data_IF_712924900887
#
_entry.id   IF_712924900887
#
_cell.length_a   1.000
_cell.length_b   1.000
_cell.length_c   1.000
_cell.angle_alpha   90.00
_cell.angle_beta   90.00
_cell.angle_gamma   90.00
#
_symmetry.space_group_name_H-M   'P 1'
#
loop_
_entity.id
_entity.type
_entity.pdbx_description
1 polymer ?
#
# COMPACT_ATOMS: atom_id res chain seq x y z
N UNK A 1 3.48 5.46 -21.76
CA UNK A 1 2.85 6.98 -20.98
C UNK A 1 1.26 6.61 -20.99
N UNK A 2 0.71 5.82 -19.88
CA UNK A 2 -0.80 5.80 -19.66
C UNK A 2 -1.38 6.82 -18.85
N UNK A 3 -1.90 8.02 -19.35
CA UNK A 3 -2.25 8.97 -18.77
C UNK A 3 -4.02 8.50 -17.84
N UNK A 4 -4.33 7.93 -16.34
CA UNK A 4 -5.23 8.16 -16.33
C UNK A 4 -5.68 9.56 -16.25
N UNK A 5 -7.41 9.03 -17.28
CA UNK A 5 -8.09 10.52 -17.50
C UNK A 5 -9.17 10.51 -15.96
N UNK A 6 -8.57 11.22 -15.11
CA UNK A 6 -9.60 11.81 -13.90
C UNK A 6 -10.44 12.76 -14.51
N UNK A 7 -11.76 12.69 -14.41
CA UNK A 7 -12.69 13.21 -14.71
C UNK A 7 -12.16 14.69 -13.93
N UNK A 8 -12.20 15.75 -14.71
CA UNK A 8 -12.57 17.23 -14.26
C UNK A 8 -13.30 18.02 -13.28
N UNK A 9 -13.68 17.57 -12.36
CA UNK A 9 -14.23 18.33 -11.27
C UNK A 9 -14.18 19.59 -10.79
N UNK A 10 -14.82 20.61 -10.97
CA UNK A 10 -14.39 22.33 -11.42
C UNK A 10 -14.23 22.72 -9.94
N UNK A 11 -14.68 22.06 -9.12
CA UNK A 11 -14.45 22.94 -7.70
C UNK A 11 -12.63 22.43 -6.94
N UNK A 12 -12.32 23.72 -7.78
CA UNK A 12 -10.62 22.85 -7.49
C UNK A 12 -10.35 23.50 -5.98
N UNK A 13 -10.40 23.07 -5.11
CA UNK A 13 -9.51 23.20 -3.67
C UNK A 13 -8.52 24.02 -3.84
N UNK A 14 -8.95 25.73 -3.07
CA UNK A 14 -7.17 26.22 -2.97
C UNK A 14 -6.70 25.73 -1.69
N UNK A 15 -5.37 26.27 -2.12
CA UNK A 15 -4.47 26.02 -0.91
C UNK A 15 -4.55 26.55 0.09
N UNK A 16 -4.78 26.90 1.73
CA UNK A 16 -4.82 28.14 2.53
C UNK A 16 -2.76 28.46 2.29
N UNK A 17 -2.96 29.54 2.88
CA UNK A 17 -1.54 29.78 2.98
C UNK A 17 -0.92 28.71 4.08
N UNK A 18 -1.05 28.65 4.92
CA UNK A 18 -0.64 27.19 5.87
C UNK A 18 -0.22 26.13 5.67
N UNK A 19 -1.49 25.97 4.43
CA UNK A 19 -1.07 24.65 3.66
C UNK A 19 0.15 24.68 2.47
N UNK A 20 0.10 26.15 1.94
CA UNK A 20 1.35 26.06 0.95
C UNK A 20 2.16 26.34 1.58
N UNK A 21 2.53 26.94 2.96
CA UNK A 21 3.62 26.47 4.11
C UNK A 21 4.18 25.02 3.91
N UNK A 22 3.64 24.33 4.50
CA UNK A 22 3.51 22.85 4.91
C UNK A 22 4.35 22.33 4.15
N UNK A 23 3.32 22.51 2.84
CA UNK A 23 3.65 21.32 1.59
C UNK A 23 4.66 21.95 0.41
N UNK A 24 5.12 22.96 0.77
CA UNK A 24 6.17 23.72 -0.15
C UNK A 24 7.37 22.82 -0.48
N UNK A 25 7.38 21.48 -0.10
CA UNK A 25 8.75 21.06 -0.55
C UNK A 25 8.15 20.02 -1.52
N UNK A 26 6.81 19.60 -1.28
CA UNK A 26 6.29 18.29 -1.87
C UNK A 26 5.55 19.22 -3.42
N UNK A 27 5.25 20.50 -3.14
CA UNK A 27 4.78 21.68 -4.67
C UNK A 27 6.00 21.81 -5.39
N UNK A 28 7.10 21.97 -4.58
CA UNK A 28 8.27 22.11 -5.44
C UNK A 28 8.72 21.13 -6.64
N UNK A 29 8.44 20.16 -6.15
CA UNK A 29 8.67 18.92 -6.84
C UNK A 29 8.70 19.06 -8.38
N UNK A 30 9.02 18.66 -9.56
CA UNK A 30 8.86 18.89 -10.67
C UNK A 30 7.92 18.04 -10.86
N UNK A 31 6.63 18.32 -11.46
CA UNK A 31 5.54 17.33 -11.79
C UNK A 31 4.43 17.03 -10.62
N UNK A 32 5.04 17.35 -9.75
CA UNK A 32 3.99 17.23 -8.52
C UNK A 32 2.49 18.77 -8.39
N UNK A 33 3.48 19.90 -7.86
CA UNK A 33 3.11 21.48 -7.75
C UNK A 33 1.86 20.92 -7.08
N UNK A 34 1.29 22.05 -6.94
CA UNK A 34 -0.16 22.47 -6.48
C UNK A 34 -1.18 21.88 -6.82
N UNK A 35 -1.24 21.21 -8.05
CA UNK A 35 -2.45 20.34 -8.48
C UNK A 35 -1.78 19.01 -7.74
N UNK A 36 -1.12 18.46 -7.93
CA UNK A 36 -0.13 17.06 -6.81
C UNK A 36 -0.66 17.22 -5.53
N UNK A 37 -0.57 18.35 -5.13
CA UNK A 37 -1.23 18.67 -3.69
C UNK A 37 -1.94 18.54 -3.22
N UNK A 38 -3.34 19.05 -4.03
CA UNK A 38 -4.59 19.08 -3.74
C UNK A 38 -5.09 17.51 -4.45
N UNK A 39 -4.43 16.91 -4.86
CA UNK A 39 -4.90 15.71 -5.29
C UNK A 39 -4.75 14.61 -4.07
N UNK A 40 -3.34 14.83 -3.50
CA UNK A 40 -3.25 14.03 -2.52
C UNK A 40 -4.23 14.68 -0.90
N UNK A 41 -4.37 15.64 -0.96
CA UNK A 41 -5.32 16.32 0.14
C UNK A 41 -6.65 16.05 -0.17
N UNK A 42 -7.17 15.38 -1.17
CA UNK A 42 -8.51 15.26 -1.88
C UNK A 42 -8.46 13.74 -1.53
N UNK A 43 -7.72 13.24 -1.62
CA UNK A 43 -7.34 11.46 -1.45
C UNK A 43 -7.90 11.05 -0.26
N UNK A 44 -8.28 9.57 -0.25
CA UNK A 44 -8.83 8.53 0.60
C UNK A 44 -7.94 7.47 0.71
N UNK A 45 -7.34 7.25 1.38
CA UNK A 45 -6.40 5.42 1.84
C UNK A 45 -6.50 4.99 2.58
N UNK A 46 -6.58 3.51 2.48
CA UNK A 46 -7.27 2.25 3.24
C UNK A 46 -5.90 1.63 3.58
N UNK A 47 -5.09 1.89 4.56
CA UNK A 47 -3.91 0.99 5.06
C UNK A 47 -4.59 0.16 5.94
N UNK A 48 -4.31 -1.36 5.08
CA UNK A 48 -4.93 -2.69 6.05
C UNK A 48 -3.18 -3.25 6.99
N UNK A 49 -3.26 -2.81 7.72
CA UNK A 49 -2.27 -3.31 9.07
C UNK A 49 -1.46 -2.05 9.35
N UNK A 50 -1.33 -2.19 10.36
CA UNK A 50 -0.39 -0.62 11.32
C UNK A 50 0.85 -1.72 11.89
N UNK A 51 1.20 -2.77 11.54
CA UNK A 51 2.15 -3.46 11.83
C UNK A 51 3.68 -2.43 10.70
N UNK A 52 4.74 -3.86 10.86
CA UNK A 52 6.36 -3.01 10.82
C UNK A 52 5.50 -2.39 9.51
N UNK A 53 5.48 -2.32 8.33
CA UNK A 53 5.31 -1.96 6.79
C UNK A 53 4.48 -0.56 7.47
N UNK A 54 3.46 -0.68 7.82
CA UNK A 54 2.15 0.06 8.24
C UNK A 54 2.65 1.40 9.66
N UNK A 55 3.50 1.29 10.54
CA UNK A 55 4.32 2.23 10.98
C UNK A 55 5.01 3.36 10.75
N UNK A 56 5.73 2.52 9.30
CA UNK A 56 6.43 3.54 8.61
C UNK A 56 5.70 4.11 7.33
N UNK A 57 4.78 3.53 6.93
CA UNK A 57 4.05 4.33 5.75
C UNK A 57 3.14 5.64 6.07
N UNK A 58 1.95 4.72 7.36
CA UNK A 58 1.14 5.95 7.83
C UNK A 58 1.63 7.47 8.16
N UNK A 59 3.13 7.60 9.03
CA UNK A 59 3.27 8.88 9.21
C UNK A 59 3.71 9.44 7.66
N UNK A 60 4.26 8.66 7.15
CA UNK A 60 4.91 9.42 5.41
C UNK A 60 3.12 9.81 4.77
N UNK A 61 2.07 9.50 4.89
CA UNK A 61 1.16 9.73 4.07
C UNK A 61 0.40 11.00 4.75
N UNK A 62 0.72 11.06 6.13
CA UNK A 62 -0.27 11.49 6.76
C UNK A 62 0.78 13.01 6.56
N UNK A 63 1.94 13.25 6.67
CA UNK A 63 3.18 13.91 6.60
C UNK A 63 3.23 14.64 4.80
N UNK A 64 2.67 14.18 4.04
CA UNK A 64 2.67 14.13 2.75
C UNK A 64 1.25 15.03 2.57
N UNK A 65 0.39 14.93 2.93
CA UNK A 65 -0.84 15.15 3.50
C UNK A 65 -1.95 15.10 2.33
N UNK A 66 -2.10 13.24 2.76
CA UNK A 66 -3.01 12.50 2.07
C UNK A 66 -4.18 12.85 2.83
N UNK A 67 -5.34 13.28 2.38
CA UNK A 67 -6.58 14.00 3.20
C UNK A 67 -6.92 12.84 4.22
N UNK A 68 -7.31 11.68 3.49
CA UNK A 68 -7.85 11.01 4.72
C UNK A 68 -7.40 9.71 4.68
N UNK A 69 -6.84 8.52 5.55
CA UNK A 69 -6.22 7.75 6.20
C UNK A 69 -6.76 6.95 6.90
N UNK A 70 -7.41 5.88 6.94
CA UNK A 70 -7.96 5.09 7.37
C UNK A 70 -7.12 3.67 7.94
N UNK A 71 -6.80 3.35 8.98
CA UNK A 71 -5.79 2.69 9.77
C UNK A 71 -6.85 1.56 10.14
N UNK A 72 -6.26 0.20 9.59
CA UNK A 72 -6.80 -0.81 10.25
C UNK A 72 -6.14 -1.83 10.81
N UNK A 73 -6.28 -2.45 11.88
CA UNK A 73 -5.45 -3.67 12.39
C UNK A 73 -5.93 -3.78 13.70
N UNK A 74 -6.34 -5.43 14.15
CA UNK A 74 -7.25 -6.49 15.12
C UNK A 74 -5.77 -6.72 16.07
N UNK A 75 -4.96 -6.50 16.06
CA UNK A 75 -4.01 -6.52 16.75
C UNK A 75 -3.42 -5.50 18.08
N UNK A 76 -2.92 -5.96 18.90
CA UNK A 76 -2.60 -5.40 20.46
C UNK A 76 -0.66 -4.78 19.97
N UNK A 77 -0.41 -3.32 20.33
CA UNK A 77 1.64 -3.64 20.72
C UNK A 77 1.86 -4.52 21.82
N UNK A 78 2.62 -4.89 21.16
CA UNK A 78 3.41 -5.80 22.07
C UNK A 78 5.26 -5.11 22.69
N UNK A 79 5.94 -5.36 23.09
CA UNK A 79 7.41 -4.77 23.77
C UNK A 79 8.33 -5.44 22.36
N UNK A 80 7.97 -6.92 21.92
CA UNK A 80 8.91 -7.96 20.88
C UNK A 80 8.51 -6.97 19.18
N UNK A 81 7.62 -5.87 19.51
CA UNK A 81 7.09 -5.64 17.83
C UNK A 81 7.88 -3.89 18.15
N UNK A 82 8.29 -3.72 19.10
CA UNK A 82 8.67 -2.03 18.70
C UNK A 82 10.21 -2.13 17.92
N UNK A 83 11.00 -3.13 17.70
CA UNK A 83 11.93 -2.53 16.89
C UNK A 83 12.16 -2.24 15.44
N UNK A 84 10.73 -2.71 15.24
CA UNK A 84 10.22 -2.52 13.76
C UNK A 84 9.07 -1.82 13.10
N UNK A 85 8.51 -1.80 14.51
CA UNK A 85 7.09 -1.07 14.95
C UNK A 85 6.98 0.78 15.47
N UNK A 86 7.62 1.50 14.38
CA UNK A 86 8.22 2.48 14.67
C UNK A 86 7.51 3.73 15.31
N UNK A 87 6.29 2.94 15.03
CA UNK A 87 5.24 4.46 15.16
C UNK A 87 4.87 4.11 16.72
N UNK A 88 4.71 2.91 17.25
CA UNK A 88 4.03 3.33 18.19
C UNK A 88 4.59 3.27 19.77
N UNK A 89 4.33 3.23 21.21
CA UNK A 89 4.67 4.36 22.08
C UNK A 89 4.27 3.59 23.23
N UNK A 90 3.14 3.15 22.97
CA UNK A 90 2.50 2.46 24.28
C UNK A 90 1.82 0.59 24.10
N UNK A 91 2.27 -0.32 24.79
CA UNK A 91 1.97 -1.38 24.81
C UNK A 91 0.63 -1.87 24.82
N UNK A 92 0.37 -2.87 24.86
CA UNK A 92 -0.91 -3.24 25.17
C UNK A 92 -2.31 -2.44 24.74
N UNK A 93 -2.04 -1.45 24.26
CA UNK A 93 -3.09 -0.45 22.90
C UNK A 93 -3.09 -1.30 21.58
N UNK A 94 -4.45 -1.33 21.34
CA UNK A 94 -4.78 -1.65 19.56
C UNK A 94 -4.02 -0.87 18.81
N UNK A 95 -3.38 -1.77 17.43
CA UNK A 95 -2.45 -0.98 17.33
C UNK A 95 -2.93 -0.45 16.03
N UNK A 96 -3.88 0.02 15.57
CA UNK A 96 -4.96 1.01 14.77
C UNK A 96 -5.13 2.38 15.64
N UNK A 97 -5.71 2.08 16.46
CA UNK A 97 -5.70 3.02 17.92
C UNK A 97 -4.59 3.92 17.89
N UNK A 98 -3.19 3.14 18.36
CA UNK A 98 -2.48 3.70 18.51
C UNK A 98 -1.20 4.19 17.26
N UNK A 99 -1.71 3.83 16.10
CA UNK A 99 -1.38 4.70 14.95
C UNK A 99 -2.00 5.71 14.89
N UNK A 100 -3.54 5.93 14.84
CA UNK A 100 -3.98 6.76 14.87
C UNK A 100 -3.27 8.30 15.64
N UNK A 101 -3.85 7.55 17.08
CA UNK A 101 -3.39 8.74 18.26
C UNK A 101 -2.02 9.53 17.62
N UNK A 102 -0.71 8.92 17.18
CA UNK A 102 0.81 9.14 17.35
C UNK A 102 0.58 9.73 15.94
N UNK A 103 -0.06 10.08 15.29
CA UNK A 103 0.00 10.81 14.13
C UNK A 103 -1.11 12.33 13.80
N UNK A 104 -2.34 11.86 14.35
CA UNK A 104 -2.90 13.19 14.74
C UNK A 104 -2.52 14.61 15.13
N UNK A 105 -1.03 14.86 16.22
CA UNK A 105 -0.58 15.90 15.94
C UNK A 105 0.72 16.12 14.81
N UNK A 106 0.91 15.18 13.85
CA UNK A 106 1.80 15.19 12.87
C UNK A 106 1.32 16.43 11.87
N UNK A 107 0.30 16.20 11.34
CA UNK A 107 -0.49 17.13 10.23
C UNK A 107 -2.33 17.18 10.34
N UNK A 108 -2.29 18.36 10.83
CA UNK A 108 -3.66 18.68 11.25
C UNK A 108 -4.26 18.94 10.13
N UNK A 109 -4.12 18.81 8.56
CA UNK A 109 -5.05 18.77 7.21
C UNK A 109 -5.60 17.44 7.31
N UNK A 110 -5.26 16.92 7.78
CA UNK A 110 -5.42 15.59 7.65
C UNK A 110 -6.50 14.60 8.83
N UNK A 111 -7.09 13.62 8.19
CA UNK A 111 -8.11 13.18 9.01
C UNK A 111 -7.85 11.82 9.11
N UNK A 112 -7.24 11.35 10.22
CA UNK A 112 -7.20 9.84 10.78
C UNK A 112 -8.26 9.18 11.12
N UNK A 113 -8.86 8.11 10.36
CA UNK A 113 -9.39 6.73 11.71
C UNK A 113 -8.57 5.56 11.66
N UNK A 114 -9.60 5.18 12.68
CA UNK A 114 -9.01 3.64 13.28
C UNK A 114 -9.99 2.74 13.50
N UNK A 115 -9.70 1.41 12.78
CA UNK A 115 -10.55 0.50 12.86
C UNK A 115 -9.96 -0.83 13.62
N UNK A 116 -10.27 -0.52 14.87
CA UNK A 116 -9.43 -1.45 15.61
C UNK A 116 -9.63 -3.48 16.10
N UNK A 117 -10.01 -3.87 14.54
CA UNK A 117 -10.50 -4.89 14.38
C UNK A 117 -9.85 -5.87 12.94
N UNK A 118 -10.15 -7.06 13.46
CA UNK A 118 -9.51 -7.87 12.07
C UNK A 118 -10.54 -7.87 11.30
N UNK A 119 -10.52 -7.00 9.80
CA UNK A 119 -11.21 -6.94 9.10
C UNK A 119 -11.84 -8.15 8.02
N UNK A 120 -12.96 -8.86 8.17
CA UNK A 120 -13.19 -9.82 7.52
C UNK A 120 -13.94 -9.40 5.88
N UNK A 121 -14.48 -10.12 4.87
CA UNK A 121 -14.89 -10.30 3.61
C UNK A 121 -16.13 -8.66 3.37
N UNK A 122 -16.92 -8.81 3.98
CA UNK A 122 -17.77 -8.10 4.45
C UNK A 122 -16.91 -6.30 4.43
N UNK A 123 -16.46 -6.30 5.69
CA UNK A 123 -15.38 -4.83 6.12
C UNK A 123 -15.19 -4.72 4.72
N UNK A 124 -13.94 -5.38 4.37
CA UNK A 124 -12.76 -5.60 3.20
C UNK A 124 -13.70 -4.78 2.15
N UNK A 125 -14.47 -5.54 1.50
CA UNK A 125 -15.81 -4.88 0.35
C UNK A 125 -16.11 -3.60 0.23
N UNK A 126 -16.34 -3.22 1.58
CA UNK A 126 -16.95 -2.08 2.15
C UNK A 126 -16.07 -0.67 2.08
N UNK A 127 -15.11 -1.24 2.58
CA UNK A 127 -13.59 -0.24 3.05
C UNK A 127 -13.45 0.11 1.79
N UNK A 128 -12.58 -1.12 0.62
CA UNK A 128 -12.22 -0.47 -0.91
C UNK A 128 -13.05 -0.09 -1.26
N UNK A 129 -14.61 -0.02 -1.33
CA UNK A 129 -15.37 0.36 -2.41
C UNK A 129 -15.25 1.99 -1.92
N UNK A 130 -15.17 2.79 -0.80
CA UNK A 130 -14.87 4.15 -0.22
C UNK A 130 -13.87 4.86 -0.16
N UNK A 131 -12.97 4.27 -0.31
CA UNK A 131 -11.20 4.43 -0.64
C UNK A 131 -10.90 4.69 -1.67
N UNK A 132 -9.20 5.74 -2.45
CA UNK A 132 -9.30 5.84 -3.66
C UNK A 132 -8.07 4.99 -4.21
N UNK A 133 -7.18 4.41 -3.40
CA UNK A 133 -6.44 3.18 -3.03
C UNK A 133 -6.26 2.62 -1.63
N UNK A 134 -5.81 1.13 -1.80
CA UNK A 134 -5.47 0.27 -0.82
C UNK A 134 -4.01 0.05 -0.70
N UNK A 135 -3.54 0.02 0.19
CA UNK A 135 -2.01 0.22 1.01
C UNK A 135 -1.78 -1.39 1.73
N UNK A 136 -1.61 -2.59 1.32
CA UNK A 136 -0.88 -3.50 1.96
C UNK A 136 -0.18 -4.16 2.88
N UNK A 137 -0.21 -3.85 4.02
CA UNK A 137 0.81 -3.80 5.17
C UNK A 137 0.92 -4.75 6.11
N UNK A 138 -0.11 -5.82 6.03
CA UNK A 138 0.06 -7.18 6.93
C UNK A 138 0.95 -8.11 6.63
N UNK A 139 0.89 -8.71 7.24
CA UNK A 139 2.27 -9.86 7.41
C UNK A 139 2.04 -11.35 7.18
N UNK A 140 0.63 -11.23 7.08
CA UNK A 140 -0.24 -12.72 6.46
C UNK A 140 -0.54 -12.78 5.03
N UNK A 141 0.21 -13.96 4.32
CA UNK A 141 -0.23 -14.24 2.85
C UNK A 141 -2.04 -14.45 2.42
N UNK A 142 -2.39 -15.20 3.54
CA UNK A 142 -3.33 -15.17 3.37
C UNK A 142 -4.72 -13.73 2.91
N UNK A 143 -4.24 -12.87 3.65
CA UNK A 143 -5.00 -11.36 3.74
C UNK A 143 -4.85 -10.63 2.88
N UNK A 144 -3.23 -10.77 2.62
CA UNK A 144 -2.60 -10.04 1.35
C UNK A 144 -3.43 -10.27 0.14
N UNK A 145 -3.83 -11.98 -0.05
CA UNK A 145 -4.35 -12.47 -1.76
C UNK A 145 -6.28 -11.40 -1.42
N UNK A 146 -6.72 -11.61 0.25
CA UNK A 146 -8.30 -11.53 0.38
C UNK A 146 -8.63 -9.90 -0.30
N UNK A 147 -7.38 -8.90 0.09
CA UNK A 147 -7.10 -7.30 -0.30
C UNK A 147 -6.85 -7.43 -1.63
N UNK A 148 -6.30 -8.08 -2.39
CA UNK A 148 -6.28 -7.76 -3.65
C UNK A 148 -7.65 -8.78 -4.65
N UNK A 149 -7.77 -9.65 -4.13
CA UNK A 149 -9.37 -9.89 -4.44
C UNK A 149 -10.44 -8.60 -4.30
N UNK A 150 -10.66 -8.08 -3.27
CA UNK A 150 -11.14 -7.50 -2.89
C UNK A 150 -10.91 -5.71 -3.59
N UNK A 151 -9.78 -5.53 -3.96
CA UNK A 151 -9.48 -4.22 -4.69
C UNK A 151 -9.80 -5.08 -6.34
N UNK A 152 -9.79 -6.42 -6.61
CA UNK A 152 -10.13 -6.22 -7.84
C UNK A 152 -11.30 -6.01 -8.53
N UNK A 153 -12.03 -7.03 -7.54
CA UNK A 153 -13.94 -6.92 -7.88
C UNK A 153 -14.13 -5.38 -7.64
N UNK A 154 -13.78 -4.40 -6.76
CA UNK A 154 -13.65 -2.95 -7.01
C UNK A 154 -13.04 -2.63 -7.96
N UNK A 155 -12.51 -2.78 -8.69
CA UNK A 155 -10.94 -1.95 -9.19
C UNK A 155 -10.38 -0.89 -8.44
N UNK A 156 -10.09 -1.07 -7.44
CA UNK A 156 -9.64 0.20 -6.48
C UNK A 156 -7.67 0.10 -6.86
N UNK A 157 -6.91 0.38 -6.71
CA UNK A 157 -5.48 0.62 -7.15
C UNK A 157 -5.08 -0.54 -5.84
N UNK A 158 -3.85 -1.25 -5.83
CA UNK A 158 -3.43 -1.90 -4.69
C UNK A 158 -1.90 -1.76 -4.88
N UNK A 159 -1.39 -0.68 -3.60
CA UNK A 159 0.28 -0.63 -3.49
C UNK A 159 0.59 -1.65 -2.54
N UNK A 160 1.30 -2.96 -2.68
CA UNK A 160 1.62 -4.01 -2.13
C UNK A 160 3.04 -4.14 -1.95
N UNK A 161 3.43 -4.64 -0.84
CA UNK A 161 4.63 -4.72 -0.40
C UNK A 161 4.81 -6.06 0.34
N UNK A 162 5.76 -6.92 0.93
CA UNK A 162 6.46 -7.48 1.63
C UNK A 162 7.77 -7.76 2.10
N UNK A 163 8.24 -7.92 3.48
CA UNK A 163 9.28 -8.28 4.08
C UNK A 163 9.61 -9.27 4.76
N UNK A 164 10.75 -10.18 4.45
CA UNK A 164 11.38 -10.96 5.27
C UNK A 164 12.22 -11.01 5.42
N UNK A 165 13.23 -11.32 6.54
CA UNK A 165 14.56 -11.19 6.64
C UNK A 165 15.02 -9.98 6.24
N UNK A 166 16.26 -9.57 5.47
CA UNK A 166 16.67 -8.86 4.65
C UNK A 166 16.89 -8.41 3.25
N UNK A 167 15.21 -9.09 3.08
CA UNK A 167 14.59 -9.34 1.51
C UNK A 167 13.40 -8.54 1.62
N UNK A 168 13.11 -7.21 0.82
CA UNK A 168 11.89 -7.14 0.19
C UNK A 168 10.98 -6.80 -0.98
N UNK A 169 9.74 -6.42 -0.98
CA UNK A 169 9.22 -6.47 -2.36
C UNK A 169 8.34 -5.33 -2.06
N UNK A 170 7.99 -4.79 -3.41
CA UNK A 170 7.19 -3.38 -3.71
C UNK A 170 6.12 -3.41 -5.49
N UNK A 171 5.16 -3.77 -5.53
CA UNK A 171 4.51 -3.44 -6.55
C UNK A 171 3.11 -2.99 -6.65
N UNK A 172 2.48 -2.06 -7.37
CA UNK A 172 1.21 -1.12 -7.77
C UNK A 172 0.49 -2.67 -8.62
N UNK A 173 -0.60 -3.01 -8.28
CA UNK A 173 -1.80 -3.24 -8.85
C UNK A 173 -2.38 -2.65 -9.25
N UNK A 174 -3.91 -3.29 -9.94
CA UNK A 174 -5.13 -2.93 -10.46
C UNK A 174 -5.16 -1.60 -11.28
N UNK A 175 -4.02 -0.93 -11.92
CA UNK A 175 -3.46 0.13 -12.62
C UNK A 175 -2.71 -0.54 -14.04
N UNK A 176 -3.77 0.07 -15.40
CA UNK A 176 -2.81 -0.58 -16.62
C UNK A 176 -1.01 -0.16 -16.48
N UNK A 177 -1.04 -1.38 -16.86
CA UNK A 177 1.18 -1.27 -17.25
C UNK A 177 1.05 -0.68 -18.57
N UNK A 178 1.77 -0.25 -19.02
CA UNK A 178 2.47 0.30 -20.70
C UNK A 178 1.74 -0.54 -21.72
N UNK A 179 1.89 -1.97 -22.02
CA UNK A 179 0.83 -2.61 -22.45
C UNK A 179 -0.54 -3.16 -22.05
N UNK A 180 -1.25 -2.03 -21.17
CA UNK A 180 -2.42 -2.38 -21.12
C UNK A 180 -3.16 -3.21 -20.50
N UNK A 181 -2.12 -4.04 -19.89
CA UNK A 181 -2.30 -5.23 -18.94
C UNK A 181 -2.69 -4.79 -17.62
N UNK A 182 -3.80 -5.13 -17.28
CA UNK A 182 -4.54 -4.72 -15.34
C UNK A 182 -4.24 -6.13 -14.81
N UNK A 183 -2.83 -6.18 -14.01
CA UNK A 183 -2.50 -7.69 -13.04
C UNK A 183 -2.66 -7.11 -11.86
N UNK A 184 -2.87 -8.35 -11.08
CA UNK A 184 -3.49 -8.42 -9.70
C UNK A 184 -1.90 -9.20 -8.88
N UNK A 185 -2.33 -9.22 -7.58
CA UNK A 185 -1.30 -10.50 -6.62
C UNK A 185 -1.49 -11.85 -7.41
N UNK A 186 -2.64 -12.33 -7.93
CA UNK A 186 -2.82 -13.47 -8.46
C UNK A 186 -1.73 -13.92 -9.61
N UNK A 187 -1.47 -12.68 -10.29
CA UNK A 187 -0.43 -13.21 -11.33
C UNK A 187 0.82 -12.80 -11.06
N UNK A 188 1.46 -12.61 -9.86
CA UNK A 188 2.76 -12.75 -9.10
C UNK A 188 2.76 -14.24 -8.39
N UNK A 189 1.59 -14.28 -7.58
CA UNK A 189 1.64 -15.75 -6.81
C UNK A 189 0.09 -16.52 -7.35
N UNK A 190 0.17 -17.12 -8.43
CA UNK A 190 -1.07 -18.46 -8.65
C UNK A 190 -1.96 -19.02 -7.49
N UNK A 191 -0.58 -19.32 -6.53
CA UNK A 191 -1.32 -20.49 -5.88
C UNK A 191 -0.87 -20.14 -4.03
N UNK A 192 -1.55 -20.47 -3.40
CA UNK A 192 -1.11 -20.19 -1.73
C UNK A 192 -0.28 -21.10 -1.59
N UNK A 193 0.60 -21.57 -1.40
CA UNK A 193 1.54 -22.37 -1.08
C UNK A 193 0.58 -22.57 0.90
N UNK A 194 0.73 -23.81 0.83
CA UNK A 194 0.31 -24.79 1.97
C UNK A 194 0.72 -23.68 3.28
N UNK A 195 -0.08 -23.08 4.18
CA UNK A 195 -0.32 -22.19 5.73
C UNK A 195 1.12 -22.56 6.06
N UNK A 196 1.70 -24.57 6.25
CA UNK A 196 2.80 -24.74 6.43
C UNK A 196 4.06 -24.03 5.95
N UNK A 197 4.02 -23.61 4.71
CA UNK A 197 5.24 -23.27 3.74
C UNK A 197 5.42 -22.19 3.78
N UNK A 198 5.06 -21.27 4.36
CA UNK A 198 5.44 -20.05 4.38
C UNK A 198 6.17 -19.99 5.49
N UNK A 199 7.47 -19.47 5.90
CA UNK A 199 8.09 -19.23 7.00
C UNK A 199 7.60 -17.51 7.14
N UNK A 200 6.51 -17.66 8.50
CA UNK A 200 6.51 -16.55 9.47
C UNK A 200 7.62 -15.51 9.64
N UNK A 201 7.18 -14.34 9.23
CA UNK A 201 8.27 -13.53 9.94
C UNK A 201 8.70 -13.11 11.40
N UNK A 202 8.15 -14.44 11.87
CA UNK A 202 8.09 -14.59 13.51
C UNK A 202 9.55 -15.61 13.55
N UNK A 203 9.29 -16.37 12.40
CA UNK A 203 10.45 -17.29 12.70
C UNK A 203 11.80 -17.64 11.76
N UNK A 204 11.97 -16.28 11.14
CA UNK A 204 13.27 -16.05 9.80
C UNK A 204 13.94 -14.60 10.52
N UNK A 205 12.92 -13.85 11.30
CA UNK A 205 13.38 -12.98 12.00
C UNK A 205 13.59 -10.93 10.98
N UNK A 206 13.14 -10.54 11.02
CA UNK A 206 13.40 -9.24 10.75
C UNK A 206 14.06 -8.02 11.01
N UNK A 207 14.74 -7.16 10.39
CA UNK A 207 15.02 -6.04 10.36
C UNK A 207 14.67 -4.90 10.21
N UNK A 208 14.26 -4.05 11.29
CA UNK A 208 13.43 -2.62 11.12
C UNK A 208 13.91 -1.92 10.25
N UNK A 209 15.56 -1.69 10.01
CA UNK A 209 15.41 -1.00 8.97
C UNK A 209 15.39 -1.09 7.32
N UNK A 210 15.11 -2.24 7.36
CA UNK A 210 14.71 -2.90 5.78
C UNK A 210 13.49 -2.80 5.92
N UNK A 211 12.23 -3.18 6.84
CA UNK A 211 11.17 -2.52 7.25
C UNK A 211 10.72 -1.47 6.25
N UNK A 212 11.67 -0.58 7.23
CA UNK A 212 11.41 0.90 6.44
C UNK A 212 11.73 1.39 5.22
N UNK A 213 12.89 0.58 4.75
CA UNK A 213 13.48 0.81 3.50
C UNK A 213 12.27 0.57 2.64
N UNK A 214 11.72 -0.35 2.46
CA UNK A 214 10.29 -1.09 1.79
C UNK A 214 9.16 -0.23 1.87
N UNK A 215 8.72 -0.11 3.32
CA UNK A 215 8.11 1.04 3.75
C UNK A 215 7.37 2.33 3.14
N UNK A 216 9.24 2.54 2.82
CA UNK A 216 9.45 4.26 2.34
C UNK A 216 9.36 4.38 0.68
N UNK A 217 9.27 3.12 -0.23
CA UNK A 217 8.86 2.52 -1.37
C UNK A 217 7.96 2.77 -1.22
N UNK A 218 7.00 1.91 -1.02
CA UNK A 218 5.42 1.54 -0.59
C UNK A 218 4.62 3.22 -0.55
N UNK A 219 5.19 4.03 0.15
CA UNK A 219 4.42 5.17 0.52
C UNK A 219 4.54 6.02 -0.31
N UNK A 220 5.80 5.88 -1.08
CA UNK A 220 6.08 6.30 -2.21
C UNK A 220 5.77 6.40 -3.19
N UNK A 221 5.37 5.54 -3.62
CA UNK A 221 4.00 4.83 -4.87
C UNK A 221 2.85 5.30 -4.79
N UNK A 222 2.35 5.06 -3.58
CA UNK A 222 0.88 5.82 -3.18
C UNK A 222 0.84 6.90 -3.06
N UNK A 223 1.70 7.88 -2.81
CA UNK A 223 2.19 9.35 -3.51
C UNK A 223 2.14 10.10 -4.94
N UNK A 224 2.80 8.44 -5.23
CA UNK A 224 2.95 9.44 -7.12
C UNK A 224 1.90 8.83 -7.38
N UNK A 225 0.90 7.61 -7.19
CA UNK A 225 -0.22 7.05 -7.83
C UNK A 225 -1.72 8.63 -7.73
N UNK A 226 -1.05 8.63 -6.49
CA UNK A 226 -2.23 9.77 -6.39
C UNK A 226 -2.00 10.77 -6.83
N UNK A 227 -0.87 11.71 -6.66
CA UNK A 227 -0.79 12.98 -6.85
C UNK A 227 -0.48 12.78 -8.89
N UNK A 228 -0.24 11.58 -9.48
CA UNK A 228 -0.22 11.49 -10.85
C UNK A 228 1.13 11.76 -11.39
N UNK A 229 2.04 11.47 -10.56
CA UNK A 229 3.72 11.40 -10.83
C UNK A 229 4.53 10.35 -11.19
N UNK A 230 5.05 10.66 -12.29
CA UNK A 230 6.68 9.64 -12.44
C UNK A 230 5.81 8.35 -13.55
N UNK A 231 6.72 7.24 -13.52
CA UNK A 231 6.70 5.91 -13.53
C UNK A 231 6.16 5.44 -12.22
N UNK A 232 4.99 4.07 -12.04
CA UNK A 232 4.51 3.66 -11.05
C UNK A 232 5.35 2.27 -11.27
N UNK A 233 5.73 1.60 -10.23
CA UNK A 233 5.70 0.00 -10.02
C UNK A 233 4.67 -0.40 -10.22
N UNK A 234 3.81 -0.44 -11.67
CA UNK A 234 2.88 -1.04 -12.42
C UNK A 234 3.31 -1.95 -13.44
N UNK A 235 2.87 -3.65 -13.34
CA UNK A 235 3.90 -4.44 -14.24
C UNK A 235 4.92 -4.68 -14.12
N UNK A 236 5.64 -4.64 -12.94
CA UNK A 236 7.44 -5.06 -12.34
C UNK A 236 7.19 -4.97 -11.19
N UNK A 237 7.70 -5.96 -10.63
CA UNK A 237 8.31 -5.74 -8.63
C UNK A 237 9.58 -5.20 -8.71
N UNK A 238 9.66 -4.42 -7.75
CA UNK A 238 10.80 -3.61 -7.30
C UNK A 238 11.14 -4.86 -6.13
N UNK A 239 12.59 -5.28 -5.95
CA UNK A 239 13.00 -6.04 -5.23
C UNK A 239 14.17 -5.49 -4.54
N UNK A 240 14.42 -5.59 -3.09
CA UNK A 240 15.21 -5.37 -2.32
C UNK A 240 16.17 -6.37 -1.69
N UNK A 241 17.35 -6.56 -1.99
CA UNK A 241 18.71 -7.18 -1.72
C UNK A 241 19.42 -6.20 -0.45
N UNK A 242 18.84 -6.53 0.94
CA UNK A 242 19.73 -5.40 1.90
C UNK A 242 21.29 -6.30 2.26
N UNK A 243 21.05 -7.10 2.39
CA UNK A 243 22.53 -7.73 2.55
C UNK A 243 23.67 -7.62 1.54
N UNK A 244 23.46 -7.45 0.24
CA UNK A 244 23.96 -6.97 -0.66
C UNK A 244 23.86 -5.29 -1.00
N UNK A 245 23.21 -4.68 -0.55
CA UNK A 245 22.55 -3.19 -0.60
C UNK A 245 21.94 -2.99 -2.33
N UNK A 246 21.64 -3.94 -2.93
CA UNK A 246 20.74 -4.00 -4.24
C UNK A 246 19.47 -4.06 -4.13
N UNK A 247 18.53 -3.36 -5.14
CA UNK A 247 17.85 -3.69 -5.76
C UNK A 247 17.95 -3.57 -7.12
N UNK A 248 16.65 -3.86 -7.64
CA UNK A 248 16.54 -4.82 -9.52
C UNK A 248 14.70 -4.20 -8.93
N UNK A 249 14.31 -4.78 -10.85
CA UNK A 249 13.15 -4.56 -10.92
C UNK A 249 12.73 -5.84 -12.30
N UNK A 250 11.50 -6.72 -11.96
CA UNK A 250 11.71 -8.00 -12.33
C UNK A 250 10.37 -7.68 -13.05
N UNK A 251 10.07 -7.85 -14.81
CA UNK A 251 9.03 -7.64 -15.58
C UNK A 251 7.37 -8.58 -14.84
N UNK A 252 6.32 -8.08 -14.61
CA UNK A 252 5.37 -9.15 -14.18
C UNK A 252 4.34 -9.38 -15.34
N UNK A 253 4.41 -10.84 -15.97
CA UNK A 253 3.59 -10.70 -17.30
C UNK A 253 2.16 -11.56 -16.54
N UNK A 254 0.97 -11.18 -17.05
CA UNK A 254 -0.56 -11.83 -17.16
C UNK A 254 0.24 -13.60 -16.43
N UNK A 255 -0.13 -13.93 -15.84
CA UNK A 255 -0.17 -15.69 -15.64
C UNK A 255 -0.74 -16.41 -17.12
N UNK A 256 0.24 -16.81 -17.81
CA UNK A 256 -0.17 -17.97 -19.07
C UNK A 256 -0.90 -18.97 -17.89
N UNK A 257 -2.61 -18.79 -18.32
CA UNK A 257 -3.21 -20.00 -17.64
C UNK A 257 -4.83 -19.22 -17.49
N UNK A 258 -5.60 -18.87 -18.26
CA UNK A 258 -6.96 -19.05 -18.28
C UNK A 258 -6.82 -20.51 -19.52
N UNK A 259 -6.70 -21.65 -17.77
CA UNK A 259 -7.74 -22.82 -19.24
C UNK A 259 -9.32 -22.20 -18.86
N UNK A 260 -9.35 -21.73 -20.33
CA UNK A 260 -11.01 -22.01 -20.56
C UNK A 260 -11.26 -23.09 -20.94
N UNK A 261 -12.23 -23.51 -19.81
CA UNK A 261 -13.39 -24.86 -20.26
C UNK A 261 -13.43 -24.56 -21.08
N UNK A 262 -13.20 -25.22 -22.47
CA UNK A 262 -14.15 -25.98 -23.44
C UNK A 262 -12.85 -26.20 -24.58
N UNK A 263 -12.62 -27.41 -24.70
CA UNK A 263 -11.76 -28.28 -24.89
C UNK A 263 -11.36 -30.01 -25.34
N UNK A 264 -12.49 -30.57 -25.49
CA UNK A 264 -12.70 -32.07 -25.57
C UNK A 264 -12.10 -32.09 -26.79
N UNK A 265 -11.19 -32.32 -26.82
CA UNK A 265 -10.34 -33.85 -27.91
C UNK A 265 -9.91 -34.38 -27.46
N UNK A 266 -10.65 -35.94 -27.88
CA UNK A 266 -10.27 -37.17 -28.14
C UNK A 266 -9.20 -37.44 -28.48
N UNK A 267 -8.27 -38.40 -28.12
CA UNK A 267 -7.14 -38.31 -28.82
C UNK A 267 -7.05 -40.00 -28.58
N UNK A 268 -7.21 -40.69 -29.75
CA UNK A 268 -7.46 -42.43 -30.37
C UNK A 268 -8.04 -43.00 -29.66
#
# INVERSE_FOLDING_TARGET
MGRVAMTQNQNVRTLSASQLERYRRNIDIPGLGERGQRALLDSKVLVVGAGGLGSTVIPLLVGAGVGHVTVTDGDTVEVGNLQRQVLHRTVGCNKAESAAAQVQGLNGDVTVAAIPHMLDRDDLDKLVATHDVVVDCVDTFGMKLAISDACRQRRRPLVWATVVSMQGQCSVFGVPDAEGNLLWLRDLHRELPPDSDLPLAKDVGVLGAVVAQVASVQATETIKLLAGLGDLLVGRVWFLDAIRARSFELPLRPGAGRLTQHGMVKAS
#
